data_IF_222415050282
#
_entry.id   IF_222415050282
#
_cell.length_a   1.000
_cell.length_b   1.000
_cell.length_c   1.000
_cell.angle_alpha   90.00
_cell.angle_beta   90.00
_cell.angle_gamma   90.00
#
_symmetry.space_group_name_H-M   'P 1'
#
loop_
_entity.id
_entity.type
_entity.pdbx_description
1 polymer ?
#
# COMPACT_ATOMS: atom_id res chain seq x y z
N UNK A 1 6.11 -11.47 -15.59
CA UNK A 1 7.12 -11.16 -14.31
C UNK A 1 8.48 -10.36 -14.50
N UNK A 2 8.68 -9.14 -14.32
CA UNK A 2 9.79 -8.40 -14.25
C UNK A 2 10.24 -7.79 -13.01
N UNK A 3 11.14 -7.53 -12.74
CA UNK A 3 12.09 -6.84 -11.43
C UNK A 3 13.16 -6.14 -12.14
N UNK A 4 13.87 -5.21 -11.50
CA UNK A 4 15.24 -4.50 -11.11
C UNK A 4 15.43 -4.97 -9.74
N UNK A 5 16.94 -4.66 -9.71
CA UNK A 5 17.93 -5.02 -8.71
C UNK A 5 18.97 -3.97 -8.76
N UNK A 6 18.75 -2.71 -7.67
CA UNK A 6 19.98 -1.78 -7.77
C UNK A 6 20.76 -1.90 -6.28
N UNK A 7 21.78 -2.42 -6.36
CA UNK A 7 23.06 -2.27 -5.32
C UNK A 7 23.74 -0.78 -5.17
N UNK A 8 24.38 -0.64 -4.30
CA UNK A 8 25.37 0.44 -4.03
C UNK A 8 25.84 0.21 -3.38
N UNK A 9 27.40 -0.15 -2.86
CA UNK A 9 28.25 -0.36 -1.93
C UNK A 9 29.55 0.34 -1.88
N UNK A 10 29.79 1.02 -0.82
CA UNK A 10 31.16 1.58 -0.29
C UNK A 10 31.63 0.73 0.72
N UNK A 11 32.50 -0.54 0.92
CA UNK A 11 33.06 -1.41 1.37
C UNK A 11 34.05 -0.94 2.58
N UNK A 12 34.16 0.17 2.37
CA UNK A 12 34.89 0.94 3.46
C UNK A 12 34.68 2.69 3.02
N UNK A 13 33.67 3.25 3.83
CA UNK A 13 34.14 4.80 3.99
C UNK A 13 34.92 4.86 4.71
N UNK A 14 36.06 6.06 4.25
CA UNK A 14 37.08 6.72 5.13
C UNK A 14 36.60 7.89 6.03
N UNK A 15 35.53 8.35 5.91
CA UNK A 15 34.95 9.53 6.63
C UNK A 15 34.27 8.87 7.67
N UNK A 16 33.28 8.01 7.13
CA UNK A 16 32.68 7.87 7.86
C UNK A 16 32.89 6.19 9.14
N UNK A 17 34.02 5.70 8.63
CA UNK A 17 34.75 4.96 9.48
C UNK A 17 33.88 3.30 9.45
N UNK A 18 32.89 3.42 8.46
CA UNK A 18 32.11 2.01 8.09
C UNK A 18 31.75 1.62 6.73
N UNK A 19 30.78 0.40 6.49
CA UNK A 19 30.67 0.10 5.44
C UNK A 19 29.06 1.01 5.41
N UNK A 20 29.12 1.35 4.27
CA UNK A 20 27.65 2.01 3.48
C UNK A 20 27.21 1.26 2.27
N UNK A 21 25.76 1.55 2.07
CA UNK A 21 25.44 1.29 0.84
C UNK A 21 23.84 1.72 0.85
N UNK A 22 23.30 1.44 -0.63
CA UNK A 22 21.31 1.28 -0.80
C UNK A 22 21.54 0.39 -1.44
N UNK A 23 20.36 -0.42 -1.31
CA UNK A 23 20.00 -1.31 -2.40
C UNK A 23 18.28 -0.72 -2.47
N UNK A 24 18.30 -1.11 -3.67
CA UNK A 24 16.65 -1.23 -4.06
C UNK A 24 16.08 -2.20 -4.96
N UNK A 25 15.09 -2.80 -4.69
CA UNK A 25 14.66 -3.96 -5.12
C UNK A 25 13.16 -3.24 -5.60
N UNK A 26 12.72 -3.72 -6.97
CA UNK A 26 11.53 -3.41 -7.40
C UNK A 26 11.23 -5.19 -8.44
N UNK A 27 9.71 -5.85 -8.12
CA UNK A 27 9.60 -6.97 -8.60
C UNK A 27 8.13 -7.22 -8.58
N UNK A 28 7.70 -7.27 -10.15
CA UNK A 28 6.31 -7.72 -10.20
C UNK A 28 6.26 -9.30 -11.13
N UNK A 29 5.60 -9.95 -10.60
CA UNK A 29 5.05 -10.88 -11.04
C UNK A 29 3.10 -11.16 -11.13
N UNK A 30 2.81 -11.61 -12.49
CA UNK A 30 1.30 -11.63 -12.73
C UNK A 30 1.22 -13.71 -12.86
N UNK A 31 0.28 -13.56 -11.85
CA UNK A 31 -0.02 -15.31 -11.98
C UNK A 31 -1.96 -15.31 -12.49
N UNK A 32 -1.36 -15.51 -13.91
CA UNK A 32 -2.29 -15.45 -14.84
C UNK A 32 -2.97 -14.09 -15.01
N UNK A 33 -4.30 -14.27 -14.97
CA UNK A 33 -5.21 -12.67 -14.67
C UNK A 33 -5.53 -12.28 -13.72
N UNK A 34 -5.67 -13.18 -12.64
CA UNK A 34 -6.36 -12.84 -11.60
C UNK A 34 -5.58 -12.24 -10.58
N UNK A 35 -4.24 -12.94 -10.61
CA UNK A 35 -3.48 -12.62 -9.06
C UNK A 35 -2.07 -11.99 -9.18
N UNK A 36 -1.85 -11.03 -8.85
CA UNK A 36 -0.49 -10.17 -8.76
C UNK A 36 0.14 -10.13 -7.90
N UNK A 37 1.44 -9.85 -7.97
CA UNK A 37 2.10 -10.01 -6.75
C UNK A 37 3.42 -8.80 -7.08
N UNK A 38 3.49 -7.63 -6.11
CA UNK A 38 4.29 -6.80 -6.37
C UNK A 38 5.06 -6.56 -5.10
N UNK A 39 6.82 -6.28 -5.25
CA UNK A 39 7.34 -5.91 -4.11
C UNK A 39 7.95 -4.80 -4.89
N UNK A 40 8.20 -3.63 -3.90
CA UNK A 40 9.08 -2.13 -4.32
C UNK A 40 9.79 -2.11 -2.73
N UNK A 41 11.10 -2.16 -2.58
CA UNK A 41 11.68 -1.91 -1.14
C UNK A 41 12.79 -1.28 -1.84
N UNK A 42 13.48 -0.78 -0.83
CA UNK A 42 15.01 0.41 -0.53
C UNK A 42 15.18 0.40 0.96
N UNK A 43 16.55 0.44 0.74
CA UNK A 43 16.60 0.21 2.44
C UNK A 43 18.53 0.96 1.98
N UNK A 44 18.72 2.34 2.69
CA UNK A 44 20.01 2.66 2.98
C UNK A 44 20.71 2.05 4.44
N UNK A 45 21.85 2.03 4.06
CA UNK A 45 22.81 1.78 5.98
C UNK A 45 22.48 2.59 6.77
N UNK A 46 22.41 4.29 6.06
CA UNK A 46 22.18 4.98 7.18
C UNK A 46 21.56 6.75 6.05
N UNK A 47 21.13 7.84 7.09
CA UNK A 47 20.21 8.61 7.06
C UNK A 47 21.37 9.67 6.31
N UNK A 48 22.49 9.65 6.07
CA UNK A 48 23.41 10.42 5.55
C UNK A 48 23.90 9.92 4.17
N UNK A 49 23.37 8.84 3.68
CA UNK A 49 24.25 7.94 2.18
C UNK A 49 23.37 9.15 1.58
N UNK A 50 21.87 9.96 1.26
CA UNK A 50 21.53 10.76 -0.06
C UNK A 50 22.08 12.18 -0.08
N UNK A 51 22.37 12.59 1.37
CA UNK A 51 23.29 13.61 1.69
C UNK A 51 24.72 13.73 0.80
N UNK A 52 25.63 12.37 1.13
CA UNK A 52 26.57 12.26 0.73
C UNK A 52 26.82 11.94 -0.87
N UNK A 53 25.85 10.71 -1.41
CA UNK A 53 25.90 10.32 -2.24
C UNK A 53 24.49 10.55 -3.43
N UNK A 54 23.52 11.63 -3.01
CA UNK A 54 22.55 11.56 -4.35
C UNK A 54 23.17 12.81 -5.03
N UNK A 55 22.12 12.04 -5.90
CA UNK A 55 22.32 12.97 -7.51
C UNK A 55 21.06 13.94 -7.70
N UNK A 56 21.17 15.19 -7.84
CA UNK A 56 21.01 16.21 -7.90
C UNK A 56 19.56 16.54 -6.84
N UNK A 57 18.80 17.37 -6.85
CA UNK A 57 17.67 18.00 -6.02
C UNK A 57 16.87 16.62 -5.37
N UNK A 58 16.42 15.71 -6.14
CA UNK A 58 15.03 14.66 -5.97
C UNK A 58 16.38 13.56 -5.36
N UNK A 59 17.78 13.24 -5.18
CA UNK A 59 17.90 12.40 -4.46
C UNK A 59 18.53 13.04 -3.09
N UNK A 60 18.67 13.98 -2.88
CA UNK A 60 19.46 15.02 -1.70
C UNK A 60 18.12 15.28 -0.54
N UNK A 61 16.82 14.86 -0.92
CA UNK A 61 15.49 15.32 -0.54
C UNK A 61 14.71 14.19 -0.18
N UNK A 62 15.47 12.64 0.33
CA UNK A 62 14.85 11.36 0.53
C UNK A 62 14.47 11.86 1.88
N UNK A 63 13.09 11.37 2.41
CA UNK A 63 12.51 11.76 4.05
C UNK A 63 12.19 10.08 3.95
N UNK A 64 11.92 9.15 3.61
CA UNK A 64 11.54 7.94 3.62
C UNK A 64 12.08 7.23 2.50
N UNK A 65 12.05 5.75 2.85
CA UNK A 65 12.76 4.67 2.23
C UNK A 65 11.48 3.75 2.02
N UNK A 66 10.49 3.80 1.60
CA UNK A 66 9.22 2.64 1.63
C UNK A 66 9.79 1.23 1.38
N UNK A 67 9.21 -0.09 2.01
CA UNK A 67 9.34 -1.35 2.19
C UNK A 67 7.55 -1.65 2.15
N UNK A 68 7.33 -2.42 0.21
CA UNK A 68 5.81 -2.55 0.40
C UNK A 68 5.71 -4.14 -0.17
N UNK A 69 4.95 -4.92 0.33
CA UNK A 69 4.57 -5.74 -0.70
C UNK A 69 3.24 -6.08 -0.89
N UNK A 70 2.80 -5.74 -1.85
CA UNK A 70 1.27 -5.50 -2.62
C UNK A 70 0.69 -7.30 -2.92
N UNK A 71 -0.51 -7.99 -2.78
CA UNK A 71 -0.98 -8.49 -3.50
C UNK A 71 -2.58 -8.15 -4.22
N UNK A 72 -2.32 -8.53 -5.27
CA UNK A 72 -4.04 -7.70 -5.81
C UNK A 72 -4.49 -9.52 -6.51
N UNK A 73 -5.27 -9.76 -6.43
CA UNK A 73 -6.71 -11.08 -6.33
C UNK A 73 -7.81 -10.12 -6.90
N UNK A 74 -8.25 -10.69 -8.21
CA UNK A 74 -9.50 -10.32 -8.73
C UNK A 74 -10.11 -11.44 -8.94
N UNK A 75 -11.32 -11.78 -8.68
CA UNK A 75 -12.39 -12.33 -9.41
C UNK A 75 -13.41 -11.86 -9.72
N UNK A 76 -14.66 -12.51 -10.26
CA UNK A 76 -15.54 -12.07 -11.69
C UNK A 76 -16.16 -10.83 -11.12
N UNK A 77 -16.74 -10.92 -9.53
CA UNK A 77 -17.17 -9.44 -9.19
C UNK A 77 -16.46 -9.02 -7.58
N UNK A 78 -15.33 -9.35 -7.21
CA UNK A 78 -14.63 -8.69 -6.48
C UNK A 78 -13.13 -8.42 -6.82
N UNK A 79 -12.96 -7.67 -5.80
CA UNK A 79 -10.98 -7.01 -5.55
C UNK A 79 -10.59 -7.41 -4.22
N UNK A 80 -9.22 -8.29 -3.76
CA UNK A 80 -9.05 -7.86 -2.74
C UNK A 80 -7.74 -7.33 -3.11
N UNK A 81 -7.03 -6.44 -2.36
CA UNK A 81 -6.09 -6.09 -2.31
C UNK A 81 -5.39 -6.14 -0.51
N UNK A 82 -4.30 -6.87 -0.67
CA UNK A 82 -3.75 -7.02 0.56
C UNK A 82 -2.00 -6.47 0.26
N UNK A 83 -1.40 -5.60 1.42
CA UNK A 83 -0.19 -5.09 1.63
C UNK A 83 0.55 -4.92 3.08
N UNK A 84 1.44 -5.53 2.53
CA UNK A 84 2.61 -4.97 4.35
C UNK A 84 3.35 -3.69 3.50
N UNK A 85 3.43 -2.71 4.45
CA UNK A 85 4.13 -1.70 4.51
C UNK A 85 5.05 -0.97 5.61
N UNK A 86 6.03 -0.56 5.32
CA UNK A 86 6.51 -0.32 6.52
C UNK A 86 7.66 0.79 5.62
N UNK A 87 8.67 1.53 6.40
CA UNK A 87 9.08 3.15 6.08
C UNK A 87 10.11 3.17 6.65
N UNK A 88 11.81 3.53 6.30
CA UNK A 88 12.79 3.78 6.68
C UNK A 88 13.03 5.20 7.02
N UNK A 89 13.37 5.92 8.00
CA UNK A 89 13.14 7.11 8.20
C UNK A 89 14.39 7.56 7.55
N UNK A 90 15.00 8.72 6.63
CA UNK A 90 16.28 9.20 6.15
C UNK A 90 16.16 9.92 7.04
N UNK A 91 15.42 11.18 7.02
CA UNK A 91 15.11 12.35 7.64
C UNK A 91 15.50 12.43 9.22
N UNK A 92 16.80 12.76 9.41
CA UNK A 92 16.78 13.07 10.91
C UNK A 92 15.73 13.53 11.77
N UNK A 93 15.27 14.92 11.28
CA UNK A 93 14.75 16.37 12.31
C UNK A 93 13.34 15.72 12.37
N UNK A 94 12.97 14.16 11.98
CA UNK A 94 11.37 14.13 12.13
C UNK A 94 11.22 13.37 13.21
N UNK A 95 10.86 13.58 14.44
CA UNK A 95 10.58 13.46 15.38
C UNK A 95 9.93 11.33 15.31
N UNK A 96 10.14 10.83 16.73
CA UNK A 96 9.22 9.47 16.20
C UNK A 96 7.34 9.48 16.27
N UNK A 97 6.99 10.15 16.66
CA UNK A 97 5.68 10.46 16.59
C UNK A 97 5.42 11.26 15.25
N UNK A 98 6.17 11.48 14.32
CA UNK A 98 5.53 12.13 13.41
C UNK A 98 6.20 11.38 11.72
N UNK A 99 6.30 9.72 12.38
CA UNK A 99 6.92 9.22 11.44
C UNK A 99 5.77 8.62 10.89
N UNK A 100 5.79 8.26 9.50
CA UNK A 100 4.44 7.11 9.09
C UNK A 100 4.40 5.71 9.57
N UNK A 101 3.09 5.62 10.06
CA UNK A 101 2.98 4.20 10.30
C UNK A 101 3.08 3.11 9.47
N UNK A 102 3.30 2.21 10.04
CA UNK A 102 3.53 1.02 9.53
C UNK A 102 2.21 0.18 9.22
N UNK A 103 1.95 -0.37 7.96
CA UNK A 103 1.07 -0.93 7.81
C UNK A 103 1.20 -2.62 7.30
N UNK A 104 0.81 -3.40 8.51
CA UNK A 104 1.04 -4.97 8.54
C UNK A 104 0.38 -5.57 9.09
N UNK A 105 -0.62 -6.51 8.81
CA UNK A 105 -1.06 -6.16 7.40
C UNK A 105 -2.05 -5.15 7.09
N UNK A 106 -2.56 -4.56 6.02
CA UNK A 106 -3.67 -4.16 5.26
C UNK A 106 -4.72 -4.86 4.29
N UNK A 107 -5.67 -4.89 4.12
CA UNK A 107 -6.50 -5.48 3.12
C UNK A 107 -7.61 -4.48 2.86
N UNK A 108 -7.95 -4.73 1.74
CA UNK A 108 -9.06 -3.94 1.33
C UNK A 108 -9.61 -4.63 0.85
N UNK A 109 -10.85 -4.99 0.05
CA UNK A 109 -11.81 -5.41 -0.15
C UNK A 109 -12.71 -4.85 -0.52
N UNK A 110 -13.26 -5.05 -1.99
CA UNK A 110 -14.20 -4.43 -3.01
C UNK A 110 -15.14 -5.40 -3.76
N UNK A 111 -16.13 -5.80 -3.66
CA UNK A 111 -17.09 -6.47 -4.76
C UNK A 111 -18.83 -6.00 -4.76
N UNK A 112 -19.15 -6.71 -5.90
CA UNK A 112 -20.40 -6.19 -6.37
C UNK A 112 -21.46 -7.70 -7.04
N UNK A 113 -22.28 -7.75 -6.25
CA UNK A 113 -23.07 -8.77 -6.98
C UNK A 113 -24.29 -8.09 -6.89
N UNK A 114 -24.95 -9.11 -8.53
CA UNK A 114 -26.30 -8.95 -8.88
C UNK A 114 -27.02 -9.63 -8.33
N UNK A 115 -28.00 -9.60 -7.71
CA UNK A 115 -29.18 -10.03 -7.24
C UNK A 115 -30.36 -10.44 -7.51
N UNK A 116 -31.39 -11.28 -7.55
CA UNK A 116 -33.05 -11.31 -8.23
C UNK A 116 -32.68 -11.29 -9.45
N UNK A 117 -31.72 -11.83 -10.18
CA UNK A 117 -31.39 -11.70 -11.56
C UNK A 117 -31.06 -10.53 -12.45
N UNK A 118 -30.49 -9.94 -11.62
CA UNK A 118 -30.15 -7.84 -11.82
C UNK A 118 -30.89 -7.15 -11.71
N UNK A 119 -32.20 -7.32 -10.88
CA UNK A 119 -32.80 -6.08 -10.45
C UNK A 119 -32.34 -5.76 -9.35
N UNK A 120 -31.59 -5.90 -8.44
CA UNK A 120 -31.01 -5.61 -7.42
C UNK A 120 -29.42 -5.72 -7.07
N UNK A 121 -28.41 -4.63 -6.99
CA UNK A 121 -27.22 -4.76 -6.71
C UNK A 121 -26.56 -4.54 -5.66
N UNK A 122 -25.93 -5.54 -4.90
CA UNK A 122 -25.38 -5.73 -3.36
C UNK A 122 -23.71 -5.30 -4.16
N UNK A 123 -23.41 -4.17 -3.02
CA UNK A 123 -21.72 -4.21 -3.18
C UNK A 123 -21.29 -4.12 -1.58
N UNK A 124 -20.04 -4.59 -1.18
CA UNK A 124 -19.11 -4.59 -0.12
C UNK A 124 -17.70 -3.58 -0.42
N UNK A 125 -17.74 -2.73 0.72
CA UNK A 125 -16.12 -2.40 0.76
C UNK A 125 -15.79 -2.68 2.04
N UNK A 126 -14.30 -3.06 2.43
CA UNK A 126 -14.24 -3.31 3.49
C UNK A 126 -12.88 -3.30 3.67
N UNK A 127 -12.00 -2.57 4.46
CA UNK A 127 -10.84 -2.13 5.17
C UNK A 127 -10.69 -3.31 6.46
N UNK A 128 -9.34 -3.87 6.35
CA UNK A 128 -9.01 -4.30 7.93
C UNK A 128 -7.54 -4.27 7.76
N UNK A 129 -6.72 -3.34 8.91
CA UNK A 129 -5.25 -2.76 8.94
C UNK A 129 -5.12 -2.64 10.12
N UNK A 130 -4.02 -3.31 10.71
CA UNK A 130 -3.30 -3.16 11.45
C UNK A 130 -1.87 -1.96 11.43
N UNK A 131 -1.86 -0.94 12.41
CA UNK A 131 -0.95 0.12 12.48
C UNK A 131 -0.43 -0.13 13.17
N UNK A 132 1.02 -0.16 12.98
CA UNK A 132 2.15 0.23 13.89
C UNK A 132 3.47 1.13 13.63
N UNK A 133 3.59 1.84 14.94
CA UNK A 133 4.65 2.74 15.29
C UNK A 133 5.66 2.61 16.77
N UNK A 134 6.42 2.90 16.16
CA UNK A 134 7.45 3.04 17.47
C UNK A 134 7.23 3.72 18.89
N UNK A 135 6.27 4.73 18.28
CA UNK A 135 5.61 5.85 19.28
C UNK A 135 4.02 6.35 18.77
N UNK A 136 3.38 5.62 19.39
CA UNK A 136 1.93 6.52 19.58
C UNK A 136 1.17 5.20 19.91
N UNK A 137 -0.14 5.22 19.28
CA UNK A 137 -1.04 4.07 19.12
C UNK A 137 -1.03 3.01 18.18
N UNK A 138 -0.93 2.25 18.88
CA UNK A 138 -0.91 1.00 17.63
C UNK A 138 -2.36 0.32 17.35
N UNK A 139 -2.46 -0.28 16.74
CA UNK A 139 -3.91 -1.14 16.69
C UNK A 139 -4.96 -1.54 15.44
N UNK A 140 -5.43 -2.50 15.47
CA UNK A 140 -6.16 -2.97 14.54
C UNK A 140 -7.08 -1.80 14.01
N UNK A 141 -7.49 -1.37 13.15
CA UNK A 141 -9.09 -0.84 12.39
C UNK A 141 -10.06 -1.31 11.51
N UNK A 142 -11.04 -1.75 11.29
CA UNK A 142 -11.74 -2.62 10.79
C UNK A 142 -12.56 -1.45 10.33
N UNK A 143 -13.02 -1.03 8.74
CA UNK A 143 -13.77 -0.83 8.17
C UNK A 143 -14.83 -1.50 6.94
N UNK A 144 -16.11 -1.25 7.22
CA UNK A 144 -17.38 -1.71 6.43
C UNK A 144 -18.07 -1.36 6.06
N UNK A 145 -18.50 -1.16 4.56
CA UNK A 145 -19.56 -0.38 3.67
C UNK A 145 -20.11 -1.11 2.89
N UNK A 146 -21.52 -2.09 3.13
CA UNK A 146 -22.31 -2.52 2.40
C UNK A 146 -23.31 -1.45 1.76
N UNK A 147 -23.53 -2.47 0.45
CA UNK A 147 -24.49 -1.01 -0.54
C UNK A 147 -25.81 -1.87 -0.94
N UNK A 148 -26.59 -1.64 -0.95
CA UNK A 148 -27.66 -1.88 -1.62
C UNK A 148 -28.44 -1.07 -2.48
N UNK A 149 -28.49 -0.99 -4.06
CA UNK A 149 -29.00 -0.75 -5.27
C UNK A 149 -29.80 -0.88 -5.97
N UNK A 150 -31.07 -0.42 -6.18
CA UNK A 150 -31.98 -0.97 -6.84
C UNK A 150 -32.56 0.24 -8.39
N UNK A 151 -31.48 -0.88 -9.27
CA UNK A 151 -31.48 0.29 -10.88
C UNK A 151 -32.90 -0.44 -11.09
N UNK A 152 -33.85 1.00 -11.35
CA UNK A 152 -35.06 0.66 -12.20
C UNK A 152 -34.74 1.76 -13.42
N UNK A 153 -35.18 1.03 -14.61
CA UNK A 153 -34.92 1.61 -15.68
C UNK A 153 -36.00 1.20 -16.66
N UNK A 154 -36.61 2.17 -17.40
CA UNK A 154 -37.66 2.38 -18.59
C UNK A 154 -37.56 3.46 -19.84
N UNK A 155 -37.73 3.28 -20.58
CA UNK A 155 -38.19 4.09 -21.61
C UNK A 155 -38.21 5.71 -21.32
N UNK A 156 -37.10 6.10 -21.23
CA UNK A 156 -37.09 7.57 -21.03
C UNK A 156 -36.50 7.94 -19.09
N UNK A 157 -36.26 6.74 -18.44
CA UNK A 157 -36.13 7.13 -17.08
C UNK A 157 -35.01 6.27 -16.60
N UNK A 158 -33.81 6.71 -15.97
CA UNK A 158 -33.03 5.63 -15.22
C UNK A 158 -33.52 6.35 -13.55
N UNK A 159 -33.52 5.44 -12.55
CA UNK A 159 -33.64 5.63 -11.26
C UNK A 159 -32.69 5.08 -10.97
N UNK A 160 -31.92 5.11 -9.77
CA UNK A 160 -31.08 3.81 -8.41
C UNK A 160 -31.10 4.38 -6.78
N UNK A 161 -32.79 4.39 -6.54
CA UNK A 161 -32.77 4.46 -5.44
C UNK A 161 -31.55 3.37 -5.15
N UNK A 162 -30.72 3.98 -3.49
CA UNK A 162 -29.60 3.38 -3.29
C UNK A 162 -29.80 3.40 -1.52
N UNK A 163 -29.06 2.27 -0.74
CA UNK A 163 -28.66 2.58 0.41
C UNK A 163 -27.65 1.98 1.16
N UNK A 164 -26.55 2.83 1.98
CA UNK A 164 -25.34 2.12 2.11
C UNK A 164 -24.96 2.00 4.09
N UNK A 165 -24.84 1.30 4.66
CA UNK A 165 -23.89 1.68 6.03
C UNK A 165 -22.79 1.43 5.80
N UNK A 166 -22.01 2.28 7.01
CA UNK A 166 -20.78 2.33 7.47
C UNK A 166 -20.61 1.78 8.62
N UNK A 167 -19.48 1.03 8.72
CA UNK A 167 -18.88 0.63 10.62
C UNK A 167 -17.56 0.40 10.47
N UNK A 168 -17.28 1.25 11.57
CA UNK A 168 -15.47 1.71 12.04
C UNK A 168 -15.46 1.40 13.23
N UNK A 169 -14.36 0.41 13.55
CA UNK A 169 -13.93 0.08 14.66
C UNK A 169 -12.48 0.17 15.33
#
# INVERSE_FOLDING_TARGET
>A
SGGHLELQLLPHDQVAGRERGLGRLWHRTDFGSALRLELDAAHASDGRWFEDFGLGPDGTSVIYLERRLGLTWLGDNWRLDGRLQHFQTIERSIDEEDRPYARLPQLLFTGTWPLAGGTVATGVEGELAWFERETGVTGLRLDLAPRLAWPLRGPGYHLEPSASWRYTA
#
